data_IF_987363493462
#
_entry.id   IF_987363493462
#
_cell.length_a   1.000
_cell.length_b   1.000
_cell.length_c   1.000
_cell.angle_alpha   90.00
_cell.angle_beta   90.00
_cell.angle_gamma   90.00
#
_symmetry.space_group_name_H-M   'P 1'
#
loop_
_entity.id
_entity.type
_entity.pdbx_description
1 polymer ?
#
# COMPACT_ATOMS: atom_id res chain seq x y z
N UNK A 1 4.52 -26.53 -1.32
CA UNK A 1 3.31 -26.64 -1.66
C UNK A 1 3.60 -24.91 -0.72
N UNK A 2 3.09 -23.82 -1.21
CA UNK A 2 2.91 -22.42 -1.03
C UNK A 2 1.66 -22.59 -0.79
N UNK A 3 0.92 -22.23 0.56
CA UNK A 3 -0.51 -21.80 0.29
C UNK A 3 -1.14 -21.10 -0.21
N UNK A 4 -1.76 -21.05 -0.60
CA UNK A 4 -2.51 -19.72 -1.49
C UNK A 4 -3.26 -18.94 -0.73
N UNK A 5 -2.56 -17.65 -0.30
CA UNK A 5 -3.19 -16.86 0.38
C UNK A 5 -4.83 -16.28 0.14
N UNK A 6 -5.97 -15.99 1.01
CA UNK A 6 -7.10 -15.58 0.59
C UNK A 6 -6.90 -14.08 0.80
N UNK A 7 -7.76 -14.04 -0.67
CA UNK A 7 -8.04 -12.58 -1.06
C UNK A 7 -7.79 -11.25 -0.43
N UNK A 8 -8.34 -11.56 1.61
CA UNK A 8 -8.15 -11.35 2.50
C UNK A 8 -6.92 -10.71 3.13
N UNK A 9 -6.08 -11.14 2.84
CA UNK A 9 -4.97 -11.22 3.94
C UNK A 9 -3.75 -10.57 2.84
N UNK A 10 -3.23 -9.51 3.77
CA UNK A 10 -2.33 -8.22 3.25
C UNK A 10 -1.34 -9.19 3.06
N UNK A 11 -0.03 -8.56 1.65
CA UNK A 11 1.17 -8.70 1.63
C UNK A 11 1.80 -8.54 2.15
N UNK A 12 3.00 -9.00 2.45
CA UNK A 12 4.20 -8.25 3.15
C UNK A 12 4.47 -6.69 2.59
N UNK A 13 4.78 -5.92 2.95
CA UNK A 13 4.96 -4.74 2.70
C UNK A 13 5.52 -4.26 1.50
N UNK A 14 5.22 -3.71 0.23
CA UNK A 14 5.40 -3.22 -0.93
C UNK A 14 7.01 -2.46 -1.19
N UNK A 15 7.35 -1.35 0.40
CA UNK A 15 8.59 -0.64 0.22
C UNK A 15 8.84 -0.94 1.39
N UNK A 16 10.89 -1.26 1.00
CA UNK A 16 11.95 -1.49 2.12
C UNK A 16 11.81 -0.57 3.04
N UNK A 17 13.00 -0.86 4.22
CA UNK A 17 13.25 0.42 5.39
C UNK A 17 14.03 1.43 4.48
N UNK A 18 14.99 0.87 3.57
CA UNK A 18 15.83 1.86 2.66
C UNK A 18 14.90 3.01 1.91
N UNK A 19 13.66 2.26 1.39
CA UNK A 19 12.80 3.64 0.32
C UNK A 19 12.26 4.24 1.21
N UNK A 20 11.71 3.65 2.41
CA UNK A 20 11.22 4.23 3.27
C UNK A 20 12.17 5.56 4.12
N UNK A 21 13.31 5.55 4.49
CA UNK A 21 14.39 6.01 4.70
C UNK A 21 14.50 7.49 3.82
N UNK A 22 14.81 7.13 2.58
CA UNK A 22 14.78 8.11 1.23
C UNK A 22 13.98 9.09 1.03
N UNK A 23 12.51 8.24 1.26
CA UNK A 23 11.45 9.04 1.08
C UNK A 23 11.24 10.16 2.35
N UNK A 24 11.75 9.48 3.44
CA UNK A 24 11.79 10.60 4.46
C UNK A 24 12.72 11.94 4.84
N UNK A 25 13.79 11.45 3.57
CA UNK A 25 14.94 12.00 3.78
C UNK A 25 14.75 13.38 2.45
N UNK A 26 13.99 12.84 1.61
CA UNK A 26 13.62 13.86 0.44
C UNK A 26 14.29 13.53 -0.71
N UNK A 27 14.63 12.14 -0.71
CA UNK A 27 15.98 11.93 -1.62
C UNK A 27 15.75 10.79 -2.50
N UNK A 28 14.36 10.58 -2.43
CA UNK A 28 13.85 9.53 -3.56
C UNK A 28 13.53 10.21 -4.43
N UNK A 29 14.20 10.31 -6.00
CA UNK A 29 14.42 10.93 -7.09
C UNK A 29 13.17 10.06 -8.04
N UNK A 30 12.66 8.85 -7.68
CA UNK A 30 11.22 8.05 -8.22
C UNK A 30 10.45 7.84 -7.42
N UNK A 31 10.38 8.70 -6.80
CA UNK A 31 9.17 8.69 -5.44
C UNK A 31 8.18 8.27 -6.22
N UNK A 32 7.13 8.82 -7.74
CA UNK A 32 6.20 8.59 -8.46
C UNK A 32 6.18 7.40 -8.98
N UNK A 33 7.14 6.36 -8.46
CA UNK A 33 7.17 5.01 -9.24
C UNK A 33 6.59 3.65 -7.81
N UNK A 34 6.52 4.34 -6.17
CA UNK A 34 6.09 4.10 -5.03
C UNK A 34 5.07 4.58 -4.72
N UNK A 35 5.05 5.94 -4.40
CA UNK A 35 4.13 6.61 -3.77
C UNK A 35 3.15 6.27 -5.21
N UNK A 36 1.24 6.53 -4.89
CA UNK A 36 0.36 6.58 -5.47
C UNK A 36 -0.13 5.20 -5.40
N UNK A 37 -0.74 4.64 -6.84
CA UNK A 37 -1.36 3.90 -7.32
C UNK A 37 -0.61 3.12 -8.50
N UNK A 38 0.02 1.63 -8.16
CA UNK A 38 0.89 1.06 -8.80
C UNK A 38 0.20 -0.82 -9.55
N UNK A 39 0.01 -0.75 -10.64
CA UNK A 39 -0.35 -2.26 -10.56
C UNK A 39 0.49 -2.78 -10.46
N UNK A 40 0.68 -4.18 -9.15
CA UNK A 40 1.54 -4.68 -9.36
C UNK A 40 0.86 -6.52 -9.33
N UNK A 41 1.85 -7.55 -9.68
CA UNK A 41 1.76 -8.85 -9.27
C UNK A 41 2.32 -9.26 -8.04
N UNK A 42 2.00 -9.56 -6.62
CA UNK A 42 2.47 -10.07 -5.51
C UNK A 42 1.53 -11.48 -5.49
N UNK A 43 2.52 -12.36 -5.25
CA UNK A 43 2.73 -13.69 -4.59
C UNK A 43 1.43 -14.59 -5.50
N UNK A 44 1.63 -13.82 -7.18
CA UNK A 44 0.64 -14.68 -7.87
C UNK A 44 -0.56 -14.04 -7.99
N UNK A 45 -0.77 -12.97 -7.59
CA UNK A 45 -2.29 -12.53 -7.30
C UNK A 45 -2.18 -10.83 -7.96
N UNK A 46 -2.91 -10.55 -8.98
CA UNK A 46 -2.73 -9.43 -10.05
C UNK A 46 -3.35 -7.85 -8.74
N UNK A 47 -2.85 -7.18 -9.11
CA UNK A 47 -3.96 -6.25 -8.40
C UNK A 47 -3.24 -4.87 -7.75
N UNK A 48 -3.72 -3.79 -7.16
CA UNK A 48 -3.18 -2.43 -7.24
C UNK A 48 -2.37 -1.90 -5.31
N UNK A 49 -1.00 -1.54 -5.61
CA UNK A 49 -0.62 -1.18 -4.33
C UNK A 49 -0.78 0.42 -4.03
N UNK A 50 -1.50 0.68 -3.42
CA UNK A 50 -1.56 2.07 -2.74
C UNK A 50 -0.62 2.87 -1.92
N UNK A 51 -0.04 3.54 -2.16
CA UNK A 51 1.02 4.04 -0.89
C UNK A 51 0.38 5.97 -0.96
N UNK A 52 0.32 6.51 0.51
CA UNK A 52 0.54 7.90 0.58
C UNK A 52 1.15 8.26 1.87
N UNK A 53 1.75 9.10 1.09
CA UNK A 53 2.03 10.00 2.88
C UNK A 53 1.31 10.83 3.12
N UNK A 54 0.89 10.50 4.84
CA UNK A 54 0.06 10.88 5.71
C UNK A 54 0.39 11.20 6.51
N UNK A 55 1.50 11.73 7.22
CA UNK A 55 2.14 11.31 8.40
C UNK A 55 1.35 12.04 9.66
N UNK A 56 0.40 13.02 9.91
CA UNK A 56 -0.65 13.25 10.85
C UNK A 56 -1.92 12.44 10.35
N UNK A 57 -2.12 11.98 9.91
CA UNK A 57 -3.07 10.83 9.54
C UNK A 57 -3.39 9.54 10.86
N UNK A 58 -4.82 9.60 11.70
CA UNK A 58 -5.41 8.33 12.59
C UNK A 58 -5.72 7.52 11.70
N UNK A 59 -5.97 7.59 10.52
CA UNK A 59 -6.26 6.45 9.55
C UNK A 59 -6.20 6.78 8.39
N UNK A 60 -5.92 5.49 7.36
CA UNK A 60 -6.31 6.27 6.29
C UNK A 60 -6.99 4.61 5.34
N UNK A 61 -7.53 5.14 4.29
CA UNK A 61 -8.47 4.08 3.99
C UNK A 61 -8.40 4.24 2.30
N UNK A 62 -8.52 3.24 1.42
CA UNK A 62 -8.40 3.28 0.08
C UNK A 62 -10.11 3.04 -0.03
N UNK A 63 -10.91 4.27 -0.95
CA UNK A 63 -12.49 3.98 -1.56
C UNK A 63 -12.07 4.01 -2.64
N UNK A 64 -13.12 3.37 -3.57
CA UNK A 64 -13.88 3.42 -4.74
C UNK A 64 -14.88 2.69 -5.25
N UNK A 65 -15.44 2.48 -6.16
CA UNK A 65 -16.80 1.70 -7.43
C UNK A 65 -16.51 0.32 -6.81
N UNK A 66 -15.24 -0.71 -6.66
CA UNK A 66 -14.46 -1.85 -6.28
C UNK A 66 -15.12 -2.29 -4.52
N UNK A 67 -15.43 -1.39 -3.67
CA UNK A 67 -15.83 -1.71 -2.27
C UNK A 67 -16.56 -0.64 -1.69
N UNK A 68 -17.54 -0.66 -2.47
CA UNK A 68 -18.81 -0.03 -2.49
C UNK A 68 -18.57 1.43 -2.12
N UNK A 69 -17.68 2.30 -1.68
CA UNK A 69 -17.36 3.73 -0.93
C UNK A 69 -17.14 3.30 -0.04
N UNK A 70 -16.96 1.82 0.40
CA UNK A 70 -17.32 1.68 2.28
C UNK A 70 -15.19 1.58 2.35
N UNK A 71 -15.44 2.60 3.59
CA UNK A 71 -13.64 3.05 3.20
C UNK A 71 -13.24 2.48 5.31
N UNK A 72 -14.44 1.19 5.48
CA UNK A 72 -14.26 -0.09 6.46
C UNK A 72 -13.46 -1.32 5.77
N UNK A 73 -13.72 -1.31 4.42
CA UNK A 73 -12.63 -2.70 3.37
C UNK A 73 -11.96 -2.80 3.06
N UNK A 74 -11.11 -1.71 3.09
CA UNK A 74 -9.83 -1.52 3.01
C UNK A 74 -8.68 -0.34 3.71
N UNK A 75 -8.56 -0.37 4.91
CA UNK A 75 -8.34 0.29 5.93
C UNK A 75 -6.40 -0.15 5.69
N UNK A 76 -5.63 1.33 5.40
CA UNK A 76 -4.47 1.04 5.09
C UNK A 76 -3.72 0.67 6.23
N UNK A 77 -2.52 0.71 5.99
CA UNK A 77 -1.59 -0.06 7.29
C UNK A 77 -0.40 0.98 7.06
N UNK A 78 0.35 1.55 8.18
CA UNK A 78 1.04 2.08 8.25
C UNK A 78 2.06 1.69 8.43
N UNK A 79 3.67 2.44 7.97
CA UNK A 79 4.76 1.90 7.58
C UNK A 79 5.88 2.32 8.54
N UNK A 80 5.79 1.87 9.60
CA UNK A 80 6.64 2.50 10.91
C UNK A 80 6.66 3.79 11.25
N UNK A 81 7.59 4.70 11.57
CA UNK A 81 6.95 6.43 11.62
C UNK A 81 7.46 7.04 10.38
N UNK A 82 7.68 6.70 9.13
CA UNK A 82 7.77 7.12 7.77
C UNK A 82 7.04 8.32 7.59
N UNK A 83 5.63 7.85 8.18
CA UNK A 83 4.48 8.76 7.92
C UNK A 83 3.33 8.15 6.51
N UNK A 84 3.96 6.88 6.00
CA UNK A 84 3.78 6.42 5.07
C UNK A 84 2.68 5.31 4.92
N UNK A 85 1.53 5.02 4.51
CA UNK A 85 0.43 4.66 4.60
C UNK A 85 0.34 3.58 3.14
N UNK A 86 0.17 2.30 3.24
CA UNK A 86 -0.18 1.40 1.99
C UNK A 86 -0.91 0.42 2.24
N UNK A 87 -1.78 -0.30 1.05
CA UNK A 87 -2.29 -1.26 0.70
C UNK A 87 -2.83 -1.57 -0.50
N UNK A 88 -2.25 -3.12 -0.76
CA UNK A 88 -2.32 -4.16 -1.40
C UNK A 88 -4.04 -4.15 -1.90
N UNK A 89 -4.41 -3.73 -3.23
CA UNK A 89 -6.51 -4.43 -3.06
C UNK A 89 -6.15 -5.59 -4.50
N UNK A 90 -6.38 -6.33 -4.02
CA UNK A 90 -6.66 -7.81 -5.42
C UNK A 90 -7.64 -7.00 -6.11
N UNK A 91 -7.38 -7.69 -7.74
CA UNK A 91 -8.14 -7.58 -8.93
C UNK A 91 -8.77 -6.12 -9.39
N UNK A 92 -8.00 -4.95 -8.28
CA UNK A 92 -8.31 -3.46 -8.98
C UNK A 92 -6.96 -3.15 -9.46
#
# INVERSE_FOLDING_TARGET
MAAVRTSDEQPAPTLSDTELHLIGEGNELRLYDKLGAQFREIDGVHGTAFAVWAPNARRVSVVGDFNDWDGRRNVMRRLGDSGVWERFVPQV
#
